data_IF_864023328103
#
_entry.id   IF_864023328103
#
_cell.length_a   1.000
_cell.length_b   1.000
_cell.length_c   1.000
_cell.angle_alpha   90.00
_cell.angle_beta   90.00
_cell.angle_gamma   90.00
#
_symmetry.space_group_name_H-M   'P 1'
#
loop_
_entity.id
_entity.type
_entity.pdbx_description
1 polymer ?
#
# COMPACT_ATOMS: atom_id res chain seq x y z
N UNK A 1 -4.13 -47.98 5.15
CA UNK A 1 -5.24 -47.14 5.55
C UNK A 1 -4.32 -45.60 5.02
N UNK A 2 -4.69 -45.59 3.77
CA UNK A 2 -4.24 -44.69 3.16
C UNK A 2 -4.98 -43.28 3.58
N UNK A 3 -4.13 -42.34 4.59
CA UNK A 3 -4.33 -40.72 4.60
C UNK A 3 -4.28 -40.49 3.97
N UNK A 4 -5.11 -39.79 2.98
CA UNK A 4 -5.39 -38.13 1.95
C UNK A 4 -5.14 -36.94 2.39
N UNK A 5 -4.01 -36.91 2.21
CA UNK A 5 -3.66 -35.73 2.34
C UNK A 5 -3.81 -34.81 1.57
N UNK A 6 -5.01 -33.79 1.96
CA UNK A 6 -5.69 -32.39 0.74
C UNK A 6 -4.64 -31.44 0.95
N UNK A 7 -4.43 -31.08 -0.19
CA UNK A 7 -3.36 -29.61 0.01
C UNK A 7 -4.44 -28.29 0.55
N UNK A 8 -3.77 -27.63 1.57
CA UNK A 8 -4.28 -26.29 2.02
C UNK A 8 -4.84 -25.58 1.01
N UNK A 9 -5.09 -25.26 0.33
CA UNK A 9 -5.51 -24.16 -0.25
C UNK A 9 -5.79 -23.03 0.55
N UNK A 10 -4.85 -21.98 0.35
CA UNK A 10 -4.55 -20.93 0.96
C UNK A 10 -5.79 -19.89 0.46
N UNK A 11 -6.58 -20.33 -0.18
CA UNK A 11 -7.67 -19.35 -0.73
C UNK A 11 -8.85 -18.70 0.14
N UNK A 12 -8.15 -18.52 1.65
CA UNK A 12 -9.15 -17.80 2.25
C UNK A 12 -9.09 -16.40 2.45
N UNK A 13 -9.75 -15.80 1.48
CA UNK A 13 -9.50 -14.17 1.79
C UNK A 13 -10.74 -14.18 3.15
N UNK A 14 -9.87 -14.11 4.46
CA UNK A 14 -10.04 -13.31 5.46
C UNK A 14 -11.08 -12.20 5.64
N UNK A 15 -12.36 -12.19 5.65
CA UNK A 15 -13.05 -10.73 5.60
C UNK A 15 -12.49 -9.83 7.05
N UNK A 16 -11.09 -10.36 7.09
CA UNK A 16 -10.55 -9.26 8.50
C UNK A 16 -9.91 -8.46 7.45
N UNK A 17 -10.34 -7.20 7.56
CA UNK A 17 -9.52 -5.55 6.82
C UNK A 17 -8.15 -6.07 7.08
N UNK A 18 -7.62 -6.84 5.87
CA UNK A 18 -5.48 -6.69 6.69
C UNK A 18 -5.46 -5.33 7.23
N UNK A 19 -4.98 -5.38 8.09
CA UNK A 19 -3.99 -4.13 8.65
C UNK A 19 -2.79 -4.02 8.06
N UNK A 20 -2.63 -2.60 7.75
CA UNK A 20 -0.43 -2.24 7.39
C UNK A 20 0.27 -3.11 8.07
N UNK A 21 1.24 -3.90 7.71
CA UNK A 21 2.26 -4.42 8.30
C UNK A 21 3.12 -3.38 9.03
N UNK A 22 2.96 -3.64 10.43
CA UNK A 22 4.21 -2.20 10.96
C UNK A 22 5.63 -3.26 10.74
N UNK A 23 6.65 -2.69 10.28
CA UNK A 23 7.91 -2.56 9.90
C UNK A 23 8.68 -2.11 11.20
N UNK A 24 9.62 -2.96 11.56
CA UNK A 24 10.85 -2.25 11.96
C UNK A 24 11.95 -1.55 11.02
N UNK A 25 11.96 -0.09 11.61
CA UNK A 25 12.62 0.70 11.11
C UNK A 25 14.09 0.70 10.62
N UNK A 26 14.93 -0.41 11.97
CA UNK A 26 16.09 -0.90 11.57
C UNK A 26 16.33 -1.78 10.51
N UNK A 27 15.25 -2.37 9.93
CA UNK A 27 15.63 -3.31 8.88
C UNK A 27 15.60 -2.41 7.54
N UNK A 28 15.20 -1.21 7.45
CA UNK A 28 14.92 -0.26 6.30
C UNK A 28 15.91 0.14 5.86
N UNK A 29 16.28 0.33 4.26
CA UNK A 29 17.28 1.37 3.39
C UNK A 29 16.47 2.17 3.41
N UNK A 30 16.87 3.68 3.70
CA UNK A 30 15.97 4.66 3.41
C UNK A 30 17.25 5.28 2.32
N UNK A 31 16.59 5.71 1.18
CA UNK A 31 16.94 6.11 0.02
C UNK A 31 16.68 7.64 -0.45
N UNK A 32 17.22 8.63 -1.43
CA UNK A 32 16.36 9.81 -2.27
C UNK A 32 16.76 9.13 -3.46
N UNK A 33 15.46 10.23 -4.36
CA UNK A 33 15.31 9.82 -5.79
C UNK A 33 14.86 10.51 -5.98
N UNK A 34 14.68 11.00 -7.36
CA UNK A 34 13.79 12.04 -8.07
C UNK A 34 13.09 11.73 -9.04
N UNK A 35 12.02 12.14 -8.60
CA UNK A 35 10.84 11.50 -9.27
C UNK A 35 9.76 13.17 -9.43
N UNK A 36 9.94 13.93 -10.53
CA UNK A 36 9.38 15.20 -10.53
C UNK A 36 10.07 16.70 -9.34
N UNK A 37 10.05 15.70 -8.19
CA UNK A 37 10.94 16.37 -7.22
C UNK A 37 11.83 15.01 -6.34
N UNK A 38 12.68 15.44 -5.47
CA UNK A 38 12.91 14.99 -4.72
C UNK A 38 12.66 13.84 -3.90
N UNK A 39 12.69 12.97 -3.76
CA UNK A 39 11.09 11.60 -2.95
C UNK A 39 11.95 10.83 -2.26
N UNK A 40 11.24 10.65 -1.08
CA UNK A 40 12.38 9.67 0.19
C UNK A 40 11.59 8.68 -0.27
N UNK A 41 12.18 7.50 -0.62
CA UNK A 41 11.88 5.92 -0.75
C UNK A 41 13.30 5.16 0.51
N UNK A 42 12.69 3.87 0.32
CA UNK A 42 13.04 2.91 0.90
C UNK A 42 13.20 1.00 0.56
N UNK A 43 13.69 0.95 1.09
CA UNK A 43 13.90 -0.95 0.90
C UNK A 43 13.94 -1.67 1.79
N UNK A 44 12.90 -2.32 1.53
CA UNK A 44 13.09 -3.63 2.43
C UNK A 44 12.77 -4.32 2.29
N UNK A 45 13.58 -5.64 2.25
CA UNK A 45 13.88 -7.22 1.49
C UNK A 45 14.26 -6.31 -0.05
N UNK A 46 13.13 -6.97 -0.88
CA UNK A 46 13.04 -6.97 -2.64
C UNK A 46 12.40 -6.22 -2.86
N UNK A 47 11.29 -5.27 -2.14
CA UNK A 47 10.82 -4.28 -2.40
C UNK A 47 10.88 -2.99 -1.93
N UNK A 48 10.71 -2.15 -3.02
CA UNK A 48 10.80 -0.43 -3.03
C UNK A 48 9.29 0.01 -2.47
N UNK A 49 9.93 0.87 -1.81
CA UNK A 49 8.82 2.00 -0.97
C UNK A 49 8.73 2.98 -1.24
N UNK A 50 7.51 4.20 -1.41
CA UNK A 50 8.02 6.14 -1.67
C UNK A 50 7.34 6.38 -0.23
N UNK A 51 7.57 6.93 0.71
CA UNK A 51 6.94 8.02 1.58
C UNK A 51 5.71 8.52 0.95
N UNK A 52 4.44 8.18 1.53
CA UNK A 52 3.59 8.36 1.39
C UNK A 52 3.19 10.08 2.48
N UNK A 53 3.11 9.34 4.02
CA UNK A 53 3.69 10.66 4.97
C UNK A 53 4.01 9.68 6.11
N UNK A 54 4.40 10.75 6.75
CA UNK A 54 5.33 10.75 7.97
C UNK A 54 4.23 11.34 9.56
N UNK A 55 3.81 10.97 10.25
CA UNK A 55 3.46 11.37 11.81
C UNK A 55 4.26 11.62 12.42
N UNK A 56 3.64 12.57 13.91
CA UNK A 56 4.24 12.79 15.06
C UNK A 56 3.85 11.04 16.14
N UNK A 57 4.68 10.95 17.10
CA UNK A 57 4.48 9.57 17.57
C UNK A 57 2.71 10.01 18.17
N UNK A 58 2.37 11.03 18.56
CA UNK A 58 1.15 11.20 19.56
C UNK A 58 -0.01 10.98 18.45
N UNK A 59 -0.05 10.57 17.00
CA UNK A 59 -0.25 10.51 15.79
C UNK A 59 -0.88 9.51 15.40
N UNK A 60 -0.33 8.24 15.85
CA UNK A 60 0.03 7.35 15.43
C UNK A 60 -1.25 6.32 14.88
N UNK A 61 -2.12 6.55 15.54
CA UNK A 61 -4.12 6.36 14.78
C UNK A 61 -3.75 6.95 13.64
N UNK A 62 -3.11 7.96 13.27
CA UNK A 62 -3.97 8.48 11.25
C UNK A 62 -2.78 7.97 10.71
N UNK A 63 -1.67 7.52 11.47
CA UNK A 63 -1.11 6.97 10.57
C UNK A 63 -1.57 5.43 9.88
N UNK A 64 -1.88 4.39 11.47
CA UNK A 64 -2.51 3.34 10.68
C UNK A 64 -3.93 3.63 10.27
N UNK A 65 -4.58 4.80 10.43
CA UNK A 65 -6.04 5.28 9.38
C UNK A 65 -6.18 5.37 8.12
N UNK A 66 -4.80 5.90 7.65
CA UNK A 66 -4.02 6.50 6.42
C UNK A 66 -3.47 4.98 5.82
N UNK A 67 -2.67 4.12 6.62
CA UNK A 67 -2.28 2.64 5.55
C UNK A 67 -3.57 1.90 5.57
N UNK A 68 -4.50 1.88 6.44
CA UNK A 68 -5.61 1.04 5.94
C UNK A 68 -6.16 1.74 4.60
N UNK A 69 -6.77 2.75 4.78
CA UNK A 69 -7.17 3.14 3.13
C UNK A 69 -7.00 3.21 2.16
N UNK A 70 -5.29 2.91 2.00
CA UNK A 70 -4.82 2.72 1.04
C UNK A 70 -4.44 0.81 0.59
N UNK A 71 -4.70 0.68 2.02
CA UNK A 71 -4.57 -1.14 1.58
C UNK A 71 -6.04 -1.62 1.16
N UNK A 72 -7.03 -0.78 1.87
CA UNK A 72 -8.52 -0.53 1.21
C UNK A 72 -8.49 -0.65 -0.39
N UNK A 73 -7.92 0.34 -0.80
CA UNK A 73 -7.55 0.51 -2.20
C UNK A 73 -6.95 -0.33 -2.81
N UNK A 74 -6.46 -1.67 -2.18
CA UNK A 74 -5.88 -2.71 -2.68
C UNK A 74 -4.18 -2.64 -3.18
N UNK A 75 -3.83 -1.16 -2.41
CA UNK A 75 -2.25 -0.53 -2.69
C UNK A 75 -1.41 -1.84 -1.61
N UNK A 76 -0.26 -2.10 -1.61
CA UNK A 76 0.42 -2.67 -0.95
C UNK A 76 1.20 -1.56 0.06
N UNK A 77 0.54 -1.28 0.87
CA UNK A 77 1.54 -0.52 2.24
C UNK A 77 2.15 -0.96 3.40
N UNK A 78 2.71 -0.47 3.81
CA UNK A 78 3.30 -0.70 5.47
C UNK A 78 3.61 0.65 5.80
N UNK A 79 3.87 0.54 7.37
CA UNK A 79 4.18 1.56 8.44
C UNK A 79 5.17 1.03 9.08
N UNK A 80 6.22 2.35 9.24
CA UNK A 80 7.49 2.16 9.77
C UNK A 80 7.15 2.55 11.36
N UNK A 81 7.89 2.83 12.13
CA UNK A 81 7.24 3.14 13.42
C UNK A 81 8.73 3.55 14.02
N UNK A 82 9.00 4.91 14.25
CA UNK A 82 10.85 5.33 14.95
C UNK A 82 10.55 5.64 16.36
N UNK A 83 10.85 5.92 17.24
CA UNK A 83 11.10 6.68 18.46
C UNK A 83 10.14 8.08 18.48
N UNK A 84 10.63 8.49 17.16
CA UNK A 84 9.42 10.11 17.06
C UNK A 84 8.22 9.65 16.13
N UNK A 85 8.06 9.21 15.65
CA UNK A 85 7.12 9.29 14.10
C UNK A 85 6.79 7.82 13.53
N UNK A 86 5.37 7.97 12.93
CA UNK A 86 4.83 6.55 12.28
C UNK A 86 5.69 7.11 10.99
N UNK A 87 5.56 6.45 9.71
CA UNK A 87 5.69 6.79 8.25
C UNK A 87 4.92 5.45 7.69
N UNK A 88 4.19 6.25 6.48
CA UNK A 88 3.43 5.43 5.35
C UNK A 88 4.16 5.24 4.40
N UNK A 89 4.01 3.94 4.07
CA UNK A 89 5.13 3.67 3.14
C UNK A 89 3.88 3.06 1.93
N UNK A 90 4.15 3.50 0.60
CA UNK A 90 3.52 2.92 -0.61
C UNK A 90 5.12 1.91 -1.32
N UNK A 91 4.44 0.73 -2.02
CA UNK A 91 4.87 0.23 -2.84
C UNK A 91 5.14 0.45 -4.16
N UNK A 92 6.04 0.75 -4.58
CA UNK A 92 6.27 1.46 -5.81
C UNK A 92 5.69 0.49 -7.14
N UNK A 93 5.36 -0.51 -6.56
CA UNK A 93 4.51 -1.20 -8.24
C UNK A 93 3.21 -1.43 -8.03
N UNK A 94 2.65 -1.08 -6.39
CA UNK A 94 1.17 -0.74 -6.46
C UNK A 94 1.10 0.68 -6.78
N UNK A 95 1.76 1.64 -6.87
CA UNK A 95 1.57 2.73 -7.46
C UNK A 95 0.96 3.13 -8.95
N UNK A 96 2.28 2.04 -9.45
CA UNK A 96 1.95 2.34 -11.36
C UNK A 96 0.61 1.51 -11.11
N UNK A 97 -0.09 0.64 -10.79
CA UNK A 97 -1.24 -0.14 -10.79
C UNK A 97 -2.29 0.86 -10.75
N UNK A 98 -2.14 1.59 -9.11
CA UNK A 98 -3.44 2.74 -8.75
C UNK A 98 -3.51 3.65 -9.65
N UNK A 99 -2.23 4.21 -10.45
CA UNK A 99 -1.54 5.36 -12.05
C UNK A 99 -2.75 4.88 -12.71
N UNK A 100 -2.85 3.35 -13.42
CA UNK A 100 -3.46 2.96 -14.27
C UNK A 100 -4.98 3.00 -14.17
N UNK A 101 -5.31 2.19 -13.00
CA UNK A 101 -7.00 2.70 -12.66
C UNK A 101 -7.44 3.86 -12.90
N UNK A 102 -6.93 4.55 -12.85
CA UNK A 102 -7.15 5.91 -12.97
C UNK A 102 -7.28 6.68 -14.60
N UNK A 103 -6.41 6.17 -14.97
CA UNK A 103 -6.83 6.12 -16.83
C UNK A 103 -7.50 5.46 -17.68
N UNK A 104 -8.37 4.84 -17.55
CA UNK A 104 -9.33 4.01 -17.88
C UNK A 104 -10.79 4.74 -17.91
N UNK A 105 -11.10 5.85 -18.94
CA UNK A 105 -12.50 6.50 -19.09
C UNK A 105 -12.87 5.34 -19.92
N UNK A 106 -13.34 4.89 -19.43
CA UNK A 106 -14.70 3.64 -20.03
C UNK A 106 -16.33 4.06 -18.87
N UNK A 107 -16.90 5.38 -19.48
CA UNK A 107 -17.81 5.97 -19.78
C UNK A 107 -17.84 6.99 -20.68
N UNK A 108 -17.91 6.90 -22.00
CA UNK A 108 -18.28 7.80 -22.81
C UNK A 108 -20.28 7.33 -22.59
N UNK A 109 -21.21 8.08 -22.03
CA UNK A 109 -22.81 7.73 -22.03
C UNK A 109 -22.89 8.95 -23.38
N UNK A 110 -23.33 7.82 -24.47
CA UNK A 110 -24.05 8.05 -25.36
C UNK A 110 -24.78 9.79 -25.32
N UNK A 111 -24.44 10.77 -25.62
CA UNK A 111 -25.42 12.08 -26.10
C UNK A 111 -26.41 11.55 -26.49
N UNK A 112 -27.71 10.78 -26.52
CA UNK A 112 -29.05 10.96 -27.16
C UNK A 112 -29.49 12.54 -27.85
N UNK A 113 -29.60 11.99 -29.11
CA UNK A 113 -29.82 13.17 -30.10
C UNK A 113 -31.61 13.15 -29.93
N UNK A 114 -31.96 14.28 -29.02
CA UNK A 114 -33.49 14.60 -29.11
C UNK A 114 -33.12 15.58 -30.41
N UNK A 115 -34.21 15.34 -31.47
CA UNK A 115 -34.90 16.02 -32.54
C UNK A 115 -36.16 16.57 -32.02
#
# INVERSE_FOLDING_TARGET
MNSLLMPINFSHQSEWRELPPIVNESLVHKFMYWNHEIKIGMRYGVALYVLLQSYPIAERLKACDIGCEYQLKGADVCITASRTTYSVWLNLKSLHQLSQATKDPLYTTQESKSE
#
